data_IF_327006787756
#
_entry.id   IF_327006787756
#
_cell.length_a   1.000
_cell.length_b   1.000
_cell.length_c   1.000
_cell.angle_alpha   90.00
_cell.angle_beta   90.00
_cell.angle_gamma   90.00
#
_symmetry.space_group_name_H-M   'P 1'
#
loop_
_entity.id
_entity.type
_entity.pdbx_description
1 polymer ?
#
# COMPACT_ATOMS: atom_id res chain seq x y z
N UNK A 1 7.30 46.49 30.30
CA UNK A 1 7.64 44.60 29.69
C UNK A 1 6.73 43.86 29.19
N UNK A 2 5.81 44.02 27.88
CA UNK A 2 5.26 43.70 27.19
C UNK A 2 5.65 42.07 26.74
N UNK A 3 5.46 41.14 27.02
CA UNK A 3 5.61 40.10 26.49
C UNK A 3 4.69 39.83 25.42
N UNK A 4 4.87 40.09 24.44
CA UNK A 4 4.31 39.90 22.96
C UNK A 4 4.09 38.10 22.89
N UNK A 5 3.06 38.23 22.99
CA UNK A 5 2.72 36.76 22.65
C UNK A 5 2.62 36.49 21.26
N UNK A 6 3.92 35.71 21.08
CA UNK A 6 3.81 35.52 19.79
C UNK A 6 2.61 34.13 19.55
N UNK A 7 1.99 34.79 18.53
CA UNK A 7 0.91 34.26 17.35
C UNK A 7 1.18 32.85 17.22
N UNK A 8 0.81 31.90 17.86
CA UNK A 8 1.22 30.51 17.49
C UNK A 8 0.21 30.17 16.62
N UNK A 9 0.49 30.93 15.34
CA UNK A 9 -0.64 30.96 14.17
C UNK A 9 -0.39 30.00 12.88
N UNK A 10 -0.25 28.62 13.45
CA UNK A 10 -1.10 27.78 12.22
C UNK A 10 -2.15 27.15 12.41
N UNK A 11 -3.20 28.22 11.60
CA UNK A 11 -4.62 27.80 11.35
C UNK A 11 -4.75 27.37 9.77
N UNK A 12 -3.81 26.55 9.19
CA UNK A 12 -3.79 25.33 8.04
C UNK A 12 -4.54 23.39 8.42
N UNK A 13 -6.12 23.89 8.26
CA UNK A 13 -6.73 22.82 8.39
C UNK A 13 -6.50 22.03 6.82
N UNK A 14 -5.40 22.47 6.17
CA UNK A 14 -5.40 21.58 5.22
C UNK A 14 -4.16 20.85 4.79
N UNK A 15 -3.14 21.50 5.21
CA UNK A 15 -1.46 21.80 5.00
C UNK A 15 -0.73 20.57 5.33
N UNK A 16 -1.14 18.99 4.38
CA UNK A 16 0.31 18.29 4.73
C UNK A 16 1.46 18.06 4.46
N UNK A 17 2.61 18.09 5.76
CA UNK A 17 3.69 18.56 6.00
C UNK A 17 4.35 17.47 4.55
N UNK A 18 5.11 18.40 3.60
CA UNK A 18 5.75 18.06 2.61
C UNK A 18 6.45 16.54 3.10
N UNK A 19 6.85 15.96 4.30
CA UNK A 19 7.75 15.30 4.64
C UNK A 19 6.72 14.11 4.46
N UNK A 20 5.48 14.05 4.29
CA UNK A 20 4.55 13.11 4.61
C UNK A 20 4.10 12.59 2.95
N UNK A 21 4.36 13.62 2.01
CA UNK A 21 3.94 13.38 0.80
C UNK A 21 5.15 12.58 0.02
N UNK A 22 5.46 11.27 0.81
CA UNK A 22 6.13 10.44 0.26
C UNK A 22 5.90 8.99 -0.19
N UNK A 23 6.08 8.10 -1.11
CA UNK A 23 5.98 7.29 -1.66
C UNK A 23 5.47 6.37 -0.75
N UNK A 24 4.12 5.14 -0.66
CA UNK A 24 3.66 4.67 0.11
C UNK A 24 3.87 3.22 0.11
N UNK A 25 4.98 2.57 0.51
CA UNK A 25 5.22 1.41 0.51
C UNK A 25 4.19 0.17 0.80
N UNK A 26 3.61 0.85 2.08
CA UNK A 26 2.60 -0.32 2.37
C UNK A 26 1.04 0.28 1.37
N UNK A 27 0.82 1.08 1.11
CA UNK A 27 -0.02 1.53 0.21
C UNK A 27 0.01 0.57 -1.40
N UNK A 28 1.07 1.02 -1.63
CA UNK A 28 1.01 0.43 -2.90
C UNK A 28 1.42 -1.67 -2.88
N UNK A 29 1.49 -1.73 -2.15
CA UNK A 29 1.66 -3.47 -1.81
C UNK A 29 0.49 -4.00 -1.38
N UNK A 30 -0.38 -3.27 -0.56
CA UNK A 30 -1.43 -3.78 -0.09
C UNK A 30 -3.11 -3.23 -0.40
N UNK A 31 -2.73 -2.43 -0.69
CA UNK A 31 -4.11 -1.83 -1.68
C UNK A 31 -4.99 -1.80 -0.19
N UNK A 32 -6.20 -2.61 -0.62
CA UNK A 32 -7.39 -2.43 0.23
C UNK A 32 -7.40 -2.76 1.72
N UNK A 33 -6.46 -3.83 1.96
CA UNK A 33 -5.65 -4.11 3.29
C UNK A 33 -5.45 -2.63 3.96
N UNK A 34 -4.60 -2.15 3.35
CA UNK A 34 -3.27 -0.82 3.74
C UNK A 34 -4.81 -0.18 3.98
N UNK A 35 -5.54 0.33 2.86
CA UNK A 35 -6.66 1.43 2.80
C UNK A 35 -8.00 1.06 4.20
N UNK A 36 -8.15 -0.21 4.44
CA UNK A 36 -8.99 -0.32 5.79
C UNK A 36 -8.16 0.10 7.15
N UNK A 37 -7.08 -0.53 7.13
CA UNK A 37 -6.41 -0.10 8.40
C UNK A 37 -5.86 1.34 8.29
N UNK A 38 -5.91 2.48 7.05
CA UNK A 38 -5.59 3.86 7.70
C UNK A 38 -6.92 4.58 7.11
N UNK A 39 -7.97 4.18 7.20
CA UNK A 39 -9.15 4.92 6.62
C UNK A 39 -9.15 5.72 5.25
N UNK A 40 -8.81 5.08 4.41
CA UNK A 40 -8.67 5.18 2.62
C UNK A 40 -9.40 4.66 2.07
N UNK A 41 -11.04 4.64 1.86
CA UNK A 41 -11.87 3.72 1.52
C UNK A 41 -11.36 3.71 0.16
N UNK A 42 -11.04 4.57 -1.14
CA UNK A 42 -10.84 4.65 -2.34
C UNK A 42 -9.94 3.69 -2.98
N UNK A 43 -8.83 2.33 -1.59
CA UNK A 43 -8.10 1.67 -1.80
C UNK A 43 -8.72 0.30 -2.07
N UNK A 44 -10.41 0.25 -2.17
CA UNK A 44 -11.27 -0.58 -2.51
C UNK A 44 -11.04 -1.25 -4.02
N UNK A 45 -10.98 0.16 -4.55
CA UNK A 45 -10.64 -0.30 -5.75
C UNK A 45 -9.77 -0.86 -6.76
N UNK A 46 -8.67 -1.74 -5.50
CA UNK A 46 -7.85 -2.41 -5.83
C UNK A 46 -8.49 -4.01 -6.16
N UNK A 47 -9.67 -4.08 -5.31
CA UNK A 47 -10.42 -4.99 -6.04
C UNK A 47 -10.55 -5.31 -7.38
N UNK A 48 -10.96 -4.17 -7.84
CA UNK A 48 -11.10 -4.55 -9.45
C UNK A 48 -9.64 -4.94 -10.30
N UNK A 49 -9.96 -6.20 -10.92
CA UNK A 49 -8.07 -6.71 -11.80
C UNK A 49 -7.73 -5.41 -12.47
N UNK A 50 -8.17 -5.00 -13.73
CA UNK A 50 -7.66 -4.12 -14.12
C UNK A 50 -7.46 -2.74 -13.95
N UNK A 51 -8.26 -2.04 -12.71
CA UNK A 51 -8.22 -1.22 -12.21
C UNK A 51 -7.41 -0.77 -11.46
N UNK A 52 -6.96 -2.08 -10.54
CA UNK A 52 -5.51 -2.42 -9.76
C UNK A 52 -4.68 -1.98 -9.75
N UNK A 53 -4.13 -2.54 -11.18
CA UNK A 53 -2.97 -2.32 -12.28
C UNK A 53 -2.44 -0.18 -12.10
N UNK A 54 -3.93 -0.06 -12.07
CA UNK A 54 -3.49 1.76 -12.19
C UNK A 54 -3.33 1.89 -10.84
N UNK A 55 -4.29 1.35 -9.82
CA UNK A 55 -4.68 2.00 -8.64
C UNK A 55 -3.47 1.76 -7.80
N UNK A 56 -2.72 0.56 -7.82
CA UNK A 56 -1.53 0.23 -6.72
C UNK A 56 -0.43 1.90 -6.93
N UNK A 57 -0.08 1.96 -8.11
CA UNK A 57 0.67 3.37 -7.99
C UNK A 57 -0.05 4.91 -7.51
N UNK A 58 -1.17 4.82 -7.92
CA UNK A 58 -2.21 5.39 -7.28
C UNK A 58 -1.88 5.86 -5.81
N UNK A 59 -1.84 4.63 -4.97
CA UNK A 59 -1.82 4.72 -3.71
C UNK A 59 -0.56 4.64 -3.41
N UNK A 60 0.52 3.83 -3.60
CA UNK A 60 1.81 4.37 -4.08
C UNK A 60 2.39 6.07 -4.02
N UNK A 61 1.35 6.97 -4.82
CA UNK A 61 2.29 8.06 -5.04
C UNK A 61 1.44 9.09 -3.89
N UNK A 62 -0.03 8.48 -3.65
CA UNK A 62 -0.75 9.92 -2.97
C UNK A 62 -1.38 9.08 -1.32
N UNK A 63 -1.04 7.59 -1.08
CA UNK A 63 -1.07 7.00 -0.28
C UNK A 63 -1.39 7.84 0.98
N UNK A 64 0.17 8.36 1.28
CA UNK A 64 0.33 8.88 2.57
C UNK A 64 -0.37 10.27 2.64
N UNK A 65 -0.62 11.28 1.58
CA UNK A 65 -1.33 11.99 1.57
C UNK A 65 -2.63 11.99 2.20
N UNK A 66 -3.32 11.04 1.71
CA UNK A 66 -4.65 10.34 1.93
C UNK A 66 -5.05 9.97 3.41
N UNK A 67 -3.95 9.13 3.31
CA UNK A 67 -3.89 8.52 5.12
C UNK A 67 -3.46 9.51 5.81
N UNK A 68 -3.42 10.50 6.26
CA UNK A 68 -2.71 11.92 6.84
C UNK A 68 -4.00 12.27 7.28
N UNK A 69 -4.94 12.91 5.90
CA UNK A 69 -6.16 13.46 6.02
C UNK A 69 -7.26 12.32 6.68
N UNK A 70 -6.98 11.60 6.79
CA UNK A 70 -8.44 10.16 7.05
C UNK A 70 -8.07 10.54 8.45
N UNK A 71 -7.33 10.26 9.80
CA UNK A 71 -7.41 10.55 10.84
C UNK A 71 -6.44 11.23 11.48
N UNK A 72 -6.68 11.09 12.57
CA UNK A 72 -5.89 11.91 13.84
C UNK A 72 -4.37 11.48 14.23
N UNK A 73 -3.37 12.13 14.03
CA UNK A 73 -1.64 11.57 14.09
C UNK A 73 -1.29 12.51 15.05
N UNK A 74 -0.67 11.82 16.53
CA UNK A 74 0.14 12.95 17.04
C UNK A 74 1.04 13.52 16.27
N UNK A 75 2.06 12.86 15.86
CA UNK A 75 2.91 14.02 15.06
C UNK A 75 3.48 13.41 13.80
N UNK A 76 4.05 14.06 13.20
CA UNK A 76 4.46 13.41 11.62
C UNK A 76 5.21 12.27 11.74
N UNK A 77 6.43 12.27 12.87
CA UNK A 77 6.77 11.11 13.40
C UNK A 77 6.56 9.90 13.57
N UNK A 78 5.34 10.10 14.47
CA UNK A 78 4.28 8.76 14.96
C UNK A 78 3.72 7.89 13.66
N UNK A 79 3.26 9.04 12.35
CA UNK A 79 2.99 8.65 11.16
C UNK A 79 3.61 8.26 10.26
N UNK A 80 4.90 8.61 10.21
CA UNK A 80 6.44 7.78 9.52
C UNK A 80 6.48 6.25 9.93
N UNK A 81 6.41 6.56 11.31
CA UNK A 81 6.87 4.94 11.98
C UNK A 81 5.99 3.86 11.55
N UNK A 82 4.48 4.42 11.58
CA UNK A 82 3.72 3.26 11.15
C UNK A 82 3.42 3.12 9.77
N UNK A 83 3.59 3.89 9.39
CA UNK A 83 3.72 3.73 7.29
C UNK A 83 4.59 3.10 6.96
N UNK A 84 5.94 3.27 8.01
CA UNK A 84 7.17 2.24 7.71
C UNK A 84 6.76 0.79 7.95
N UNK A 85 5.81 0.51 9.33
CA UNK A 85 5.74 -0.60 9.54
C UNK A 85 4.73 -1.29 8.74
N UNK A 86 3.77 -0.96 8.03
CA UNK A 86 3.13 -0.78 6.19
C UNK A 86 3.79 -1.18 5.60
N UNK A 87 4.57 -0.69 5.41
CA UNK A 87 5.99 -0.86 4.35
C UNK A 87 6.90 -1.98 4.33
N UNK A 88 7.19 -2.40 5.22
CA UNK A 88 7.83 -3.74 5.32
C UNK A 88 6.71 -5.20 5.89
N UNK A 89 5.60 -4.83 6.59
CA UNK A 89 5.00 -5.74 6.40
C UNK A 89 4.39 -5.62 5.00
N UNK A 90 4.08 -5.01 4.12
CA UNK A 90 3.69 -5.18 2.57
C UNK A 90 5.20 -5.94 1.86
N UNK A 91 5.98 -5.58 2.06
CA UNK A 91 7.02 -5.92 1.19
C UNK A 91 7.29 -7.33 1.62
N UNK A 92 7.28 -7.84 2.97
CA UNK A 92 7.38 -8.95 3.23
C UNK A 92 6.66 -10.05 2.90
N UNK A 93 4.91 -9.43 2.54
CA UNK A 93 3.58 -10.34 2.11
C UNK A 93 4.14 -10.41 0.48
N UNK A 94 4.48 -9.29 0.06
CA UNK A 94 4.83 -9.24 -1.60
C UNK A 94 5.63 -10.91 -2.02
N UNK A 95 7.07 -10.30 -1.37
CA UNK A 95 8.30 -11.60 -1.44
C UNK A 95 7.62 -12.65 -0.91
N UNK A 96 6.77 -13.10 -0.12
CA UNK A 96 6.22 -14.63 0.58
C UNK A 96 5.33 -14.86 -0.85
N UNK A 97 4.39 -13.79 -0.68
CA UNK A 97 3.79 -14.45 -2.39
C UNK A 97 4.08 -14.87 -3.68
N UNK A 98 5.15 -14.04 -4.09
CA UNK A 98 6.14 -14.42 -5.04
C UNK A 98 6.69 -15.62 -4.93
N UNK A 99 7.54 -15.88 -3.85
CA UNK A 99 7.86 -17.26 -3.55
C UNK A 99 7.15 -18.70 -3.80
N UNK A 100 5.86 -18.18 -2.74
CA UNK A 100 4.91 -19.26 -3.25
C UNK A 100 4.09 -19.29 -4.74
N UNK A 101 4.18 -17.84 -5.35
CA UNK A 101 3.87 -18.42 -6.72
C UNK A 101 4.83 -18.91 -7.63
N UNK A 102 5.73 -18.94 -7.46
CA UNK A 102 7.16 -19.81 -7.82
C UNK A 102 6.72 -21.18 -7.94
N UNK A 103 6.20 -21.90 -6.64
CA UNK A 103 6.02 -23.36 -6.25
C UNK A 103 4.85 -23.30 -6.77
N UNK A 104 3.95 -23.15 -6.80
CA UNK A 104 2.79 -23.26 -6.97
C UNK A 104 3.12 -22.75 -9.05
N UNK A 105 3.41 -22.39 -9.57
CA UNK A 105 4.06 -22.61 -11.14
C UNK A 105 4.79 -23.94 -11.23
N UNK A 106 5.64 -24.53 -10.55
CA UNK A 106 6.29 -25.36 -10.77
C UNK A 106 5.76 -26.40 -10.22
N UNK A 107 5.04 -26.69 -9.42
CA UNK A 107 4.00 -27.69 -9.00
C UNK A 107 2.99 -28.34 -10.30
N UNK A 108 2.00 -27.10 -10.92
CA UNK A 108 1.23 -27.22 -11.68
C UNK A 108 2.14 -27.69 -13.02
N UNK A 109 3.20 -27.41 -13.11
CA UNK A 109 4.49 -27.62 -14.63
C UNK A 109 4.60 -29.25 -14.53
N UNK A 110 4.88 -29.69 -13.11
CA UNK A 110 5.26 -31.13 -12.72
C UNK A 110 4.37 -31.73 -13.04
N UNK A 111 3.19 -31.52 -12.51
CA UNK A 111 1.58 -32.32 -12.59
C UNK A 111 1.28 -32.34 -14.25
N UNK A 112 1.69 -31.32 -15.06
CA UNK A 112 0.84 -31.42 -16.66
C UNK A 112 2.16 -32.10 -17.27
N UNK A 113 3.19 -32.35 -16.93
CA UNK A 113 4.30 -33.48 -17.54
C UNK A 113 3.85 -34.57 -17.16
N UNK A 114 3.40 -35.09 -15.88
CA UNK A 114 2.60 -36.21 -15.88
C UNK A 114 1.46 -36.78 -16.56
N UNK A 115 0.95 -35.81 -16.90
CA UNK A 115 -0.53 -36.44 -17.81
C UNK A 115 -0.17 -37.34 -18.89
N UNK A 116 -0.62 -38.47 -19.16
CA UNK A 116 -0.37 -38.74 -20.64
C UNK A 116 -0.63 -37.99 -21.28
N UNK A 117 0.04 -38.03 -22.67
CA UNK A 117 -0.47 -37.40 -23.85
C UNK A 117 -1.00 -38.30 -24.35
N UNK A 118 -2.45 -37.74 -24.87
CA UNK A 118 -3.67 -37.98 -25.53
C UNK A 118 -2.42 -38.47 -26.88
N UNK A 119 -2.76 -39.86 -27.61
CA UNK A 119 -2.35 -40.24 -29.13
C UNK A 119 -2.59 -39.35 -29.81
N UNK A 120 -1.92 -38.70 -30.20
CA UNK A 120 -2.04 -37.92 -31.75
C UNK A 120 -2.62 -38.91 -32.99
N UNK A 121 -3.96 -38.73 -32.79
CA UNK A 121 -4.78 -39.69 -33.80
C UNK A 121 -4.68 -39.20 -35.10
N UNK A 122 -3.16 -39.21 -36.14
CA UNK A 122 -3.95 -39.27 -37.65
C UNK A 122 -2.68 -40.45 -38.15
#
# INVERSE_FOLDING_TARGET
MNTEFAPHQHSSFDEVPAEVKKWNWGAFFLGWIWGIGNSVWISLLTLIPVVNIVMMFVLGAKGSEWAWKAKQWESVAHFKRVQRIWGWVGFAIFIVGIIFGFIYLAAVIALISQMPQQPTGY
#
